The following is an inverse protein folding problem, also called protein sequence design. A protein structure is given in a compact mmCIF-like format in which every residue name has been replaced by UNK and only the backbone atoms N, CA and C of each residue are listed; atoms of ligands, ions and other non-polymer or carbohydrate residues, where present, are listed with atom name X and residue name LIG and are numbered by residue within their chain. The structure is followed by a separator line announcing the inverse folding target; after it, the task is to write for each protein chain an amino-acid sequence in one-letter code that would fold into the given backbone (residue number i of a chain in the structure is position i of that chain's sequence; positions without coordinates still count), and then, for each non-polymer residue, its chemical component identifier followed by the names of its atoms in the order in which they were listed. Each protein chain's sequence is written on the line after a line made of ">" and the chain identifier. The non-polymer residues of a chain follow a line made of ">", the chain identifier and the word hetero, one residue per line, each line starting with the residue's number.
data_IF_108915619186
#
_entry.id   IF_108915619186
#
_cell.length_a   1.000
_cell.length_b   1.000
_cell.length_c   1.000
_cell.angle_alpha   90.00
_cell.angle_beta   90.00
_cell.angle_gamma   90.00
#
_symmetry.space_group_name_H-M   'P 1'
#
loop_
_entity.id
_entity.type
_entity.pdbx_description
1 polymer ?
#
# COMPACT_ATOMS: atom_id res chain seq x y z
N UNK A 1 -14.15 -0.01 4.33
CA UNK A 1 -12.84 -0.36 3.88
C UNK A 1 -11.53 -1.34 5.10
N UNK A 2 -11.99 -1.19 6.57
CA UNK A 2 -11.40 -2.32 6.76
C UNK A 2 -11.24 -3.69 6.33
N UNK A 3 -12.65 -4.47 6.20
CA UNK A 3 -12.94 -5.51 5.28
C UNK A 3 -11.61 -6.34 4.19
N UNK A 4 -11.52 -4.73 3.07
CA UNK A 4 -10.78 -5.13 1.78
C UNK A 4 -9.49 -4.92 2.45
N UNK A 5 -8.76 -4.57 3.26
CA UNK A 5 -7.51 -4.32 3.57
C UNK A 5 -7.03 -5.38 4.27
N UNK A 6 -8.14 -6.06 5.44
CA UNK A 6 -7.76 -7.37 6.10
C UNK A 6 -7.73 -8.81 5.23
N UNK A 7 -8.68 -8.49 4.17
CA UNK A 7 -8.56 -9.56 2.57
C UNK A 7 -7.30 -9.22 1.81
N UNK A 8 -6.90 -8.62 1.61
CA UNK A 8 -5.61 -7.91 1.04
C UNK A 8 -4.49 -8.88 1.40
N UNK A 9 -4.45 -8.13 2.99
CA UNK A 9 -3.34 -8.81 3.99
C UNK A 9 -3.49 -10.21 4.07
N UNK A 10 -5.01 -11.06 4.00
CA UNK A 10 -4.77 -12.58 3.99
C UNK A 10 -4.32 -12.98 2.78
N UNK A 11 -4.82 -12.75 1.80
CA UNK A 11 -4.21 -12.71 0.09
C UNK A 11 -2.53 -12.63 0.25
N UNK A 12 -1.99 -11.95 0.76
CA UNK A 12 -0.16 -11.62 0.13
C UNK A 12 0.05 -12.62 1.53
N UNK A 13 -0.78 -13.06 2.82
CA UNK A 13 -0.08 -13.81 3.43
C UNK A 13 -0.18 -15.75 2.89
N UNK A 14 -1.06 -15.62 2.53
CA UNK A 14 -0.95 -17.25 1.75
C UNK A 14 -0.49 -16.90 0.66
N UNK A 15 -0.21 -16.25 -0.29
CA UNK A 15 0.60 -16.07 -1.43
C UNK A 15 2.07 -16.30 -0.71
N UNK A 16 2.63 -15.45 0.37
CA UNK A 16 4.24 -15.81 1.00
C UNK A 16 4.01 -17.10 1.75
N UNK A 17 3.20 -17.51 2.01
CA UNK A 17 3.56 -19.54 2.08
C UNK A 17 3.47 -19.88 0.90
N UNK A 18 2.70 -20.10 -0.03
CA UNK A 18 3.08 -21.14 -1.30
C UNK A 18 4.75 -20.21 -1.76
N UNK A 19 5.04 -19.34 -1.60
CA UNK A 19 6.13 -19.19 -2.20
C UNK A 19 7.50 -19.40 -0.88
N UNK A 20 7.61 -19.85 0.11
CA UNK A 20 8.09 -20.45 0.71
C UNK A 20 8.49 -19.16 1.61
N UNK A 21 8.43 -18.30 1.80
CA UNK A 21 8.81 -17.10 2.19
C UNK A 21 8.09 -17.18 3.77
N UNK A 22 8.84 -15.88 4.54
CA UNK A 22 8.34 -15.25 5.95
C UNK A 22 6.82 -14.84 5.70
N UNK A 23 5.79 -15.44 6.19
CA UNK A 23 4.36 -15.34 5.56
C UNK A 23 3.94 -14.27 6.33
N UNK A 24 4.20 -13.48 7.48
CA UNK A 24 3.92 -12.70 8.11
C UNK A 24 4.80 -10.88 7.41
N UNK A 25 5.56 -11.11 7.05
CA UNK A 25 6.85 -10.64 6.91
C UNK A 25 6.45 -10.11 5.67
N UNK A 26 6.22 -10.75 4.16
CA UNK A 26 5.83 -10.92 3.24
C UNK A 26 4.45 -9.71 2.73
N UNK A 27 3.57 -10.43 4.16
CA UNK A 27 2.45 -10.01 3.38
C UNK A 27 2.45 -8.46 3.95
N UNK A 28 3.33 -8.07 5.08
CA UNK A 28 2.84 -6.50 5.87
C UNK A 28 4.25 -5.75 4.62
N UNK A 29 5.28 -6.45 3.98
CA UNK A 29 6.17 -5.66 3.26
C UNK A 29 5.08 -4.96 1.84
N UNK A 30 4.33 -6.10 0.95
CA UNK A 30 3.68 -6.03 -0.36
C UNK A 30 2.44 -4.62 0.20
N UNK A 31 1.74 -4.85 1.59
CA UNK A 31 0.59 -3.99 1.95
C UNK A 31 0.90 -2.61 2.25
N UNK A 32 2.42 -2.93 3.08
CA UNK A 32 3.12 -1.21 3.02
C UNK A 32 3.32 -0.53 2.06
N UNK A 33 4.06 -1.22 0.91
CA UNK A 33 4.46 -0.35 -0.32
C UNK A 33 3.08 0.17 -0.74
N UNK A 34 2.08 -0.73 -0.59
CA UNK A 34 0.81 -0.35 -1.32
C UNK A 34 0.29 1.24 -0.88
N UNK A 35 0.22 1.08 0.72
CA UNK A 35 0.13 2.18 2.06
C UNK A 35 1.01 3.22 1.44
N UNK A 36 2.42 3.20 1.53
CA UNK A 36 3.15 3.53 1.20
C UNK A 36 3.26 4.80 -0.16
N UNK A 37 2.51 4.00 -1.18
CA UNK A 37 2.84 4.60 -2.60
C UNK A 37 1.82 5.05 -2.51
N UNK A 38 0.25 4.90 -2.22
CA UNK A 38 -0.64 5.42 -2.12
C UNK A 38 -1.20 7.10 -1.44
N UNK A 39 -0.95 6.73 -0.19
CA UNK A 39 -0.22 7.88 0.73
C UNK A 39 0.93 9.03 -0.06
N UNK A 40 2.08 8.59 -0.48
CA UNK A 40 3.01 9.79 -1.69
C UNK A 40 1.99 10.10 -2.80
N UNK A 41 1.39 9.83 -3.65
CA UNK A 41 0.17 10.05 -4.77
C UNK A 41 -0.69 11.40 -3.97
N UNK A 42 -1.23 10.79 -2.92
CA UNK A 42 -2.33 11.99 -2.36
C UNK A 42 -1.78 13.13 -1.65
N UNK A 43 -0.47 13.02 -1.27
CA UNK A 43 0.12 14.04 -0.55
C UNK A 43 0.75 14.64 -2.03
N UNK A 44 1.22 14.07 -2.58
CA UNK A 44 1.64 14.89 -3.95
C UNK A 44 0.70 15.99 -5.16
N UNK A 45 -0.86 14.88 -5.30
CA UNK A 45 -1.77 15.44 -5.68
C UNK A 45 -2.39 16.90 -5.18
N UNK A 46 -2.21 16.52 -3.77
CA UNK A 46 -2.80 17.59 -2.91
C UNK A 46 -1.90 18.99 -3.03
N UNK A 47 -0.59 18.21 -2.67
CA UNK A 47 0.37 19.87 -2.80
C UNK A 47 -0.25 20.53 -4.03
N UNK A 48 -0.26 20.00 -5.21
CA UNK A 48 -0.08 20.59 -6.54
C UNK A 48 -1.63 20.97 -5.99
N UNK A 49 -3.12 20.76 -5.82
CA UNK A 49 -3.72 21.31 -5.84
C UNK A 49 -4.40 22.73 -4.91
N UNK A 50 -2.87 22.65 -3.84
CA UNK A 50 -3.35 23.86 -3.10
C UNK A 50 -2.10 24.82 -3.48
N UNK A 51 -1.12 24.55 -4.27
CA UNK A 51 -0.10 25.38 -4.27
C UNK A 51 0.22 25.20 -5.64
N UNK A 52 -0.22 24.58 -6.93
CA UNK A 52 0.16 24.44 -7.89
C UNK A 52 1.54 23.80 -8.47
N UNK A 53 2.06 23.01 -7.43
CA UNK A 53 2.98 22.59 -7.38
C UNK A 53 3.14 21.25 -6.62
N UNK A 54 3.35 20.02 -7.23
CA UNK A 54 3.71 18.67 -6.55
C UNK A 54 4.18 18.35 -5.69
N UNK A 55 5.54 19.71 -5.45
CA UNK A 55 6.91 18.82 -4.54
C UNK A 55 6.52 19.82 -3.10
N UNK A 56 5.80 19.99 -2.51
CA UNK A 56 5.72 20.51 -1.29
C UNK A 56 6.98 22.09 -1.05
N UNK A 57 6.03 23.21 -2.20
CA UNK A 57 7.27 24.56 -2.42
C UNK A 57 7.72 24.97 -0.88
N UNK A 58 6.63 25.22 -0.07
CA UNK A 58 7.20 25.76 1.11
C UNK A 58 8.02 24.80 2.52
N UNK A 59 8.88 23.46 2.00
CA UNK A 59 9.61 22.89 2.84
C UNK A 59 10.95 23.04 2.13
N UNK A 60 12.17 23.31 3.59
CA UNK A 60 13.37 22.60 2.84
C UNK A 60 13.51 20.98 2.02
N UNK A 61 14.65 21.21 1.85
CA UNK A 61 14.90 19.64 1.50
C UNK A 61 14.92 18.73 2.35
N UNK A 62 15.61 18.97 3.15
CA UNK A 62 15.88 18.72 4.57
C UNK A 62 14.31 18.04 4.68
N UNK A 63 13.63 18.87 5.40
CA UNK A 63 12.60 18.41 6.00
C UNK A 63 11.42 17.34 4.52
N UNK A 64 11.58 17.34 3.46
CA UNK A 64 11.20 17.03 2.24
C UNK A 64 11.78 15.10 2.52
N UNK A 65 13.26 15.08 2.78
CA UNK A 65 13.70 13.98 3.05
C UNK A 65 13.26 13.67 4.23
N UNK A 66 13.24 13.64 5.45
CA UNK A 66 12.56 13.68 6.59
C UNK A 66 11.24 12.67 6.41
N UNK A 67 10.59 13.59 5.95
CA UNK A 67 9.60 12.96 5.96
C UNK A 67 9.16 11.90 4.67
N UNK A 68 9.82 12.06 3.90
CA UNK A 68 9.63 10.34 2.82
C UNK A 68 10.38 9.52 2.93
N UNK A 69 11.54 9.64 4.41
CA UNK A 69 12.05 8.40 5.58
C UNK A 69 10.64 7.97 6.20
N UNK A 70 10.20 9.23 7.10
CA UNK A 70 9.38 8.76 7.60
C UNK A 70 8.23 7.92 7.33
N UNK A 71 7.50 8.62 6.03
CA UNK A 71 6.62 7.77 5.31
C UNK A 71 7.01 6.79 4.88
N UNK A 72 8.09 6.22 4.52
CA UNK A 72 8.62 4.78 3.75
C UNK A 72 8.27 3.78 5.16
N UNK A 73 8.99 4.17 5.73
CA UNK A 73 8.73 3.46 7.09
C UNK A 73 7.76 3.03 7.76
N UNK A 74 7.40 4.12 8.45
CA UNK A 74 6.47 4.09 9.40
C UNK A 74 4.72 3.10 9.62
N UNK A 75 4.43 3.03 7.64
CA UNK A 75 3.50 1.89 7.79
C UNK A 75 3.83 0.40 8.27
N UNK A 76 5.13 0.00 7.27
CA UNK A 76 5.69 -0.89 7.94
C UNK A 76 5.42 -1.44 9.12
N UNK A 77 5.85 -0.71 10.14
CA UNK A 77 6.39 -0.37 11.64
C UNK A 77 4.81 -1.37 12.04
N UNK A 78 3.93 -0.32 11.52
CA UNK A 78 2.40 -0.30 12.24
C UNK A 78 1.53 -1.42 11.62
N UNK A 79 1.57 -1.70 10.33
CA UNK A 79 1.06 -2.75 10.16
C UNK A 79 1.74 -4.27 10.68
N UNK A 80 2.84 -4.43 10.52
CA UNK A 80 3.36 -5.18 11.12
C UNK A 80 2.91 -5.79 13.04
N UNK A 81 2.88 -4.71 13.66
CA UNK A 81 2.29 -5.03 14.69
C UNK A 81 0.92 -4.59 15.00
N UNK A 82 0.26 -4.19 13.81
CA UNK A 82 -1.50 -4.51 13.61
C UNK A 82 -2.25 -5.80 13.41
N UNK A 83 -1.16 -6.39 12.43
CA UNK A 83 -1.44 -7.80 11.99
C UNK A 83 -0.63 -9.04 12.53
N UNK A 84 -0.77 -8.88 13.86
CA UNK A 84 -0.21 -9.95 15.61
C UNK A 84 -0.93 -11.72 14.76
N UNK A 85 0.02 -12.25 15.18
CA UNK A 85 -0.48 -13.76 14.94
C UNK A 85 -2.62 -14.23 15.45
N UNK A 86 -2.34 -13.37 16.31
CA UNK A 86 -4.19 -13.56 16.98
C UNK A 86 -4.66 -13.17 15.89
N UNK A 87 -4.67 -11.95 14.98
CA UNK A 87 -5.49 -11.10 13.85
C UNK A 87 -5.48 -12.45 13.25
N UNK A 88 -3.89 -12.46 12.13
CA UNK A 88 -4.11 -13.45 11.13
C UNK A 88 -4.83 -14.71 11.36
N UNK A 89 -4.40 -15.75 12.71
CA UNK A 89 -5.57 -16.87 12.74
C UNK A 89 -7.14 -16.28 12.16
N UNK A 90 -7.57 -15.58 12.69
CA UNK A 90 -9.21 -14.76 12.57
C UNK A 90 -9.27 -14.46 10.98
N UNK A 91 -8.32 -14.37 10.24
CA UNK A 91 -8.21 -13.87 9.27
C UNK A 91 -8.32 -15.47 8.38
N UNK A 92 -7.10 -16.21 8.93
CA UNK A 92 -7.56 -17.49 7.89
C UNK A 92 -8.66 -18.18 8.29
N UNK A 93 -8.95 -17.68 9.28
CA UNK A 93 -10.69 -18.94 9.60
C UNK A 93 -11.91 -17.77 8.58
N UNK A 94 -11.60 -16.67 8.41
CA UNK A 94 -12.64 -15.67 8.02
C UNK A 94 -12.34 -16.00 6.53
N UNK A 95 -11.90 -16.14 6.20
CA UNK A 95 -11.44 -16.09 4.73
C UNK A 95 -11.23 -17.35 4.05
N UNK A 96 -10.58 -18.90 4.73
CA UNK A 96 -10.65 -19.53 4.03
C UNK A 96 -11.34 -20.14 2.76
N UNK A 97 -12.46 -19.88 3.32
CA UNK A 97 -13.59 -20.36 1.70
C UNK A 97 -14.38 -19.34 1.33
N UNK A 98 -13.70 -17.89 1.21
CA UNK A 98 -13.82 -17.08 0.65
C UNK A 98 -13.81 -17.08 -1.25
N UNK A 99 -15.36 -16.79 -1.69
CA UNK A 99 -15.25 -17.42 -3.57
C UNK A 99 -14.32 -16.31 -4.04
N UNK A 100 -13.98 -15.41 -3.56
CA UNK A 100 -13.23 -14.62 -3.89
C UNK A 100 -11.39 -14.56 -4.57
N UNK A 101 -11.11 -15.96 -3.34
CA UNK A 101 -10.11 -16.49 -3.67
C UNK A 101 -9.62 -17.78 -4.52
N UNK A 102 -10.69 -17.49 -5.17
CA UNK A 102 -11.03 -18.73 -6.49
C UNK A 102 -10.93 -17.76 -8.00
N UNK A 103 -11.86 -16.67 -7.49
CA UNK A 103 -11.89 -16.17 -8.44
C UNK A 103 -10.67 -14.70 -9.12
N UNK A 104 -9.97 -14.19 -8.16
CA UNK A 104 -9.04 -14.00 -8.54
C UNK A 104 -7.42 -14.36 -8.06
N UNK A 105 -6.54 -14.48 -9.43
CA UNK A 105 -5.45 -15.29 -9.05
C UNK A 105 -4.47 -14.29 -8.57
N UNK A 106 -3.33 -15.65 -7.78
CA UNK A 106 -2.14 -14.67 -6.94
C UNK A 106 -1.41 -13.45 -7.81
N UNK A 107 -1.50 -14.01 -8.82
CA UNK A 107 -0.57 -12.48 -9.68
C UNK A 107 -1.54 -11.51 -9.77
N UNK A 108 -2.80 -11.66 -9.96
CA UNK A 108 -3.66 -10.38 -10.50
C UNK A 108 -3.60 -9.34 -8.82
N UNK A 109 -3.34 -10.41 -7.41
CA UNK A 109 -3.71 -9.75 -6.19
C UNK A 109 -2.54 -8.99 -6.00
N UNK A 110 -1.14 -9.55 -6.52
CA UNK A 110 -0.04 -8.98 -6.73
C UNK A 110 0.34 -7.88 -7.39
N UNK A 111 -0.42 -7.60 -8.79
CA UNK A 111 -0.66 -6.99 -9.61
C UNK A 111 -1.21 -5.10 -8.74
N UNK A 112 -2.00 -5.42 -7.96
CA UNK A 112 -2.22 -4.35 -7.22
C UNK A 112 -1.27 -2.75 -7.26
N UNK A 113 0.25 -3.89 -6.61
CA UNK A 113 1.16 -3.08 -6.10
C UNK A 113 1.91 -2.05 -7.44
N UNK A 114 1.44 -2.55 -8.86
CA UNK A 114 1.63 -1.74 -10.19
C UNK A 114 1.04 -0.65 -10.39
N UNK A 115 -0.30 -1.36 -10.32
CA UNK A 115 -1.83 -0.67 -10.85
C UNK A 115 -1.38 1.05 -9.95
N UNK A 116 -1.08 0.81 -8.50
CA UNK A 116 -1.22 1.88 -7.51
C UNK A 116 -0.55 2.90 -8.14
N UNK A 117 0.70 2.78 -8.59
CA UNK A 117 1.37 3.63 -8.93
C UNK A 117 1.51 4.44 -10.10
N UNK A 118 0.73 3.14 -11.52
CA UNK A 118 0.28 3.65 -12.46
C UNK A 118 -0.64 4.43 -12.68
N UNK A 119 -1.63 4.45 -11.66
CA UNK A 119 -2.65 5.45 -11.89
C UNK A 119 -1.81 6.62 -10.98
N UNK A 120 -1.79 6.65 -10.52
CA UNK A 120 -0.86 7.84 -9.06
C UNK A 120 -0.37 8.69 -10.24
N UNK A 121 0.48 7.92 -11.52
CA UNK A 121 1.38 8.82 -12.31
C UNK A 121 0.12 9.72 -13.66
N UNK A 122 -0.96 8.60 -14.12
CA UNK A 122 -1.59 9.07 -15.12
C UNK A 122 -2.06 10.06 -13.95
N UNK A 123 -2.85 10.07 -12.95
CA UNK A 123 -3.22 11.29 -12.33
C UNK A 123 -2.72 12.48 -12.67
N UNK A 124 -1.06 12.44 -11.74
CA UNK A 124 -0.18 13.66 -12.25
C UNK A 124 -0.11 13.85 -13.47
N UNK A 125 0.30 13.06 -14.67
CA UNK A 125 0.27 13.90 -15.96
C UNK A 125 -1.12 14.77 -16.49
N UNK A 126 -2.11 14.08 -16.20
CA UNK A 126 -3.39 14.89 -16.51
C UNK A 126 -3.07 15.98 -15.59
N UNK A 127 -2.97 15.94 -14.43
CA UNK A 127 -2.87 17.42 -13.57
C UNK A 127 -1.92 18.43 -14.23
N UNK A 128 -0.67 17.97 -14.39
CA UNK A 128 0.37 18.96 -14.83
C UNK A 128 -0.14 19.56 -15.91
N UNK A 129 -0.93 19.14 -16.98
CA UNK A 129 -1.84 20.00 -17.89
C UNK A 129 -1.99 21.26 -17.64
N UNK A 130 -2.56 21.69 -15.95
CA UNK A 130 -3.38 22.44 -15.32
C UNK A 130 -1.88 23.65 -14.90
N UNK A 131 -0.80 22.90 -14.89
CA UNK A 131 0.46 24.16 -14.80
C UNK A 131 0.61 25.42 -15.76
#
# INVERSE_FOLDING_TARGET
>A
MKKIIDYLFYRYYIISIKNEEFPRFGATCVLSEIVTITYLFIILILSFVLTGDFFLPNTSEETRIIIGIIGCFLPWIIIYLFYNKKRINTLLEKYKDNVYNVKYSDKTVLSIRYVIPTVGLLLMFFLYQFK
#
